data_IF_630111025036
#
_entry.id   IF_630111025036
#
_cell.length_a   1.000
_cell.length_b   1.000
_cell.length_c   1.000
_cell.angle_alpha   90.00
_cell.angle_beta   90.00
_cell.angle_gamma   90.00
#
_symmetry.space_group_name_H-M   'P 1'
#
loop_
_entity.id
_entity.type
_entity.pdbx_description
1 polymer ?
#
# COMPACT_ATOMS: atom_id res chain seq x y z
N UNK A 1 -6.79 7.84 14.89
CA UNK A 1 -6.72 6.76 13.47
C UNK A 1 -7.29 5.41 14.07
N UNK A 2 -7.87 4.68 13.27
CA UNK A 2 -8.32 3.37 13.46
C UNK A 2 -8.29 2.62 11.95
N UNK A 3 -7.30 1.63 11.41
CA UNK A 3 -6.83 1.17 9.79
C UNK A 3 -8.54 -0.52 10.27
N UNK A 4 -8.29 -0.79 9.20
CA UNK A 4 -8.90 -2.14 8.95
C UNK A 4 -7.66 -3.41 8.66
N UNK A 5 -7.70 -4.36 8.65
CA UNK A 5 -6.97 -5.33 9.04
C UNK A 5 -6.16 -5.84 7.69
N UNK A 6 -7.01 -5.54 6.64
CA UNK A 6 -6.35 -6.11 5.57
C UNK A 6 -6.03 -4.76 4.31
N UNK A 7 -4.77 -4.71 3.47
CA UNK A 7 -4.41 -3.50 2.90
C UNK A 7 -4.37 -4.22 1.12
N UNK A 8 -4.57 -2.96 0.12
CA UNK A 8 -4.60 -3.71 -1.54
C UNK A 8 -3.28 -2.60 -1.86
N UNK A 9 -2.72 -3.24 -2.76
CA UNK A 9 -1.38 -2.29 -3.33
C UNK A 9 -1.37 -2.43 -4.78
N UNK A 10 -2.29 -2.85 -5.45
CA UNK A 10 -2.85 -3.09 -7.03
C UNK A 10 -4.51 -2.98 -7.02
N UNK A 11 -4.69 -2.59 -8.69
CA UNK A 11 -6.67 -2.88 -8.58
C UNK A 11 -6.71 -1.64 -8.02
N UNK A 12 -8.14 -1.70 -8.19
CA UNK A 12 -9.20 -0.68 -7.85
C UNK A 12 -10.30 -1.26 -7.26
N UNK A 13 -10.28 -0.58 -5.41
CA UNK A 13 -10.93 -1.31 -4.49
C UNK A 13 -12.17 -0.33 -3.67
N UNK A 14 -13.17 -0.73 -2.99
CA UNK A 14 -14.15 0.00 -2.88
C UNK A 14 -14.65 -0.39 -1.13
N UNK A 15 -15.02 0.56 -0.43
CA UNK A 15 -15.67 0.57 0.60
C UNK A 15 -16.61 1.45 1.51
N UNK A 16 -17.33 1.72 2.37
CA UNK A 16 -18.69 2.36 2.71
C UNK A 16 -18.37 2.61 4.00
N UNK A 17 -18.22 3.78 4.56
CA UNK A 17 -18.74 3.97 6.03
C UNK A 17 -19.85 5.44 6.18
N UNK A 18 -20.22 4.71 7.36
CA UNK A 18 -21.79 5.18 7.53
C UNK A 18 -21.63 6.27 8.84
N UNK A 19 -22.02 7.42 8.73
CA UNK A 19 -21.89 8.37 10.21
C UNK A 19 -22.83 8.51 10.65
N UNK A 20 -22.92 7.14 12.14
CA UNK A 20 -23.88 6.86 13.12
C UNK A 20 -24.54 7.65 13.93
N UNK A 21 -23.30 8.60 14.42
CA UNK A 21 -23.34 9.95 15.29
C UNK A 21 -22.45 10.55 15.12
N UNK A 22 -22.96 11.73 15.48
CA UNK A 22 -21.84 13.43 14.98
C UNK A 22 -22.20 14.26 15.96
N UNK A 23 -22.41 14.37 16.96
CA UNK A 23 -22.44 15.32 18.22
C UNK A 23 -22.13 17.15 17.66
N UNK A 24 -22.49 17.83 17.58
CA UNK A 24 -22.12 19.03 17.69
C UNK A 24 -20.39 19.11 18.26
N UNK A 25 -19.61 19.83 17.78
CA UNK A 25 -18.42 20.14 17.91
C UNK A 25 -17.55 18.20 17.59
N UNK A 26 -17.79 17.55 17.06
CA UNK A 26 -17.19 16.35 17.08
C UNK A 26 -17.37 16.46 14.94
N UNK A 27 -16.04 15.51 14.77
CA UNK A 27 -15.81 15.41 13.33
C UNK A 27 -15.25 14.09 13.33
N UNK A 28 -15.14 14.37 11.74
CA UNK A 28 -14.31 12.91 11.31
C UNK A 28 -13.30 12.90 10.18
N UNK A 29 -12.77 12.20 9.70
CA UNK A 29 -11.90 11.78 8.63
C UNK A 29 -11.76 10.62 8.09
N UNK A 30 -12.57 10.22 6.93
CA UNK A 30 -12.47 9.14 6.21
C UNK A 30 -11.54 9.08 4.96
N UNK A 31 -10.69 7.81 4.77
CA UNK A 31 -9.80 7.74 3.64
C UNK A 31 -9.00 6.48 3.94
N UNK A 32 -7.84 6.63 3.25
CA UNK A 32 -6.83 5.77 3.07
C UNK A 32 -5.48 5.43 4.03
N UNK A 33 -4.64 4.79 4.50
CA UNK A 33 -3.42 5.47 5.12
C UNK A 33 -2.78 3.74 5.17
N UNK A 34 -1.31 4.21 4.80
CA UNK A 34 -0.42 3.27 4.86
C UNK A 34 0.00 3.05 6.37
N UNK A 35 0.92 1.65 6.27
CA UNK A 35 0.93 0.99 7.61
C UNK A 35 1.45 1.98 8.46
N UNK A 36 2.70 3.28 7.99
CA UNK A 36 3.65 3.65 8.55
C UNK A 36 2.56 5.05 9.31
N UNK A 37 1.28 5.33 8.76
CA UNK A 37 0.27 6.19 8.99
C UNK A 37 0.50 6.56 10.60
N UNK A 38 0.59 7.79 10.94
CA UNK A 38 0.53 7.46 12.67
C UNK A 38 -0.89 7.04 12.96
N UNK A 39 -1.23 6.50 13.89
CA UNK A 39 -2.40 5.98 14.42
C UNK A 39 -2.69 7.47 15.88
N UNK A 40 -2.09 7.98 16.48
CA UNK A 40 -2.21 8.88 16.97
C UNK A 40 -2.92 9.83 16.84
N UNK A 41 -2.85 10.48 15.30
CA UNK A 41 -2.98 11.45 14.60
C UNK A 41 -4.26 11.53 13.87
N UNK A 42 -5.11 12.32 13.03
CA UNK A 42 -5.93 12.20 12.88
C UNK A 42 -5.29 11.98 11.25
N UNK A 43 -6.15 10.81 10.56
CA UNK A 43 -5.85 10.15 8.36
C UNK A 43 -6.22 11.76 8.10
N UNK A 44 -4.66 11.97 6.90
CA UNK A 44 -4.09 13.15 6.65
C UNK A 44 -3.59 14.02 6.94
N UNK A 45 -2.65 13.43 8.04
CA UNK A 45 -2.00 14.28 9.01
C UNK A 45 -0.55 13.78 8.33
N UNK A 46 -0.16 12.87 7.94
CA UNK A 46 1.47 12.59 7.57
C UNK A 46 1.21 12.36 6.26
N UNK A 47 2.95 11.81 5.38
CA UNK A 47 2.93 11.88 3.90
C UNK A 47 1.91 10.02 3.41
N UNK A 48 1.61 9.87 4.76
CA UNK A 48 1.38 7.70 4.36
C UNK A 48 0.18 8.02 4.65
N UNK A 49 -1.08 9.11 4.89
CA UNK A 49 -2.62 9.26 4.45
C UNK A 49 -3.25 10.39 3.54
N UNK A 50 -4.53 10.17 3.27
CA UNK A 50 -5.25 10.62 2.74
C UNK A 50 -6.45 10.45 3.10
N UNK A 51 -7.87 11.48 3.38
CA UNK A 51 -9.01 11.65 3.71
C UNK A 51 -9.45 12.88 3.21
N UNK A 52 -10.81 12.36 3.67
CA UNK A 52 -11.59 13.65 3.53
C UNK A 52 -12.44 14.17 4.85
N UNK A 53 -12.31 15.25 5.21
CA UNK A 53 -13.12 16.19 6.45
C UNK A 53 -14.23 15.88 6.23
N UNK A 54 -15.09 15.86 7.25
CA UNK A 54 -16.94 16.02 7.81
C UNK A 54 -17.10 17.40 7.59
N UNK A 55 -16.18 18.31 7.90
CA UNK A 55 -16.36 19.70 7.83
C UNK A 55 -15.22 20.09 6.80
N UNK A 56 -16.72 21.08 5.77
CA UNK A 56 -16.12 21.87 5.13
C UNK A 56 -15.73 21.36 3.56
N UNK A 57 -16.01 19.96 3.67
CA UNK A 57 -15.70 19.42 2.15
C UNK A 57 -14.55 19.82 1.96
N UNK A 58 -13.33 19.33 3.02
CA UNK A 58 -12.43 19.72 2.16
C UNK A 58 -11.47 18.07 2.74
N UNK A 59 -10.32 17.73 1.33
CA UNK A 59 -9.66 16.79 1.58
C UNK A 59 -8.11 17.05 2.32
N UNK A 60 -7.81 16.35 3.13
CA UNK A 60 -6.55 16.25 3.80
C UNK A 60 -5.49 15.16 3.46
N UNK A 61 -4.12 15.82 3.31
CA UNK A 61 -3.02 14.92 2.93
C UNK A 61 -1.77 15.73 3.60
N UNK A 62 -0.54 15.51 4.57
CA UNK A 62 0.06 16.08 4.91
C UNK A 62 -0.30 17.23 5.87
N UNK A 63 -1.32 16.85 6.39
CA UNK A 63 -2.11 18.11 7.40
C UNK A 63 -2.30 19.44 6.65
N UNK A 64 -2.09 19.62 5.29
CA UNK A 64 -2.70 20.40 4.74
C UNK A 64 -3.97 20.31 3.84
N UNK A 65 -4.97 21.04 4.33
CA UNK A 65 -6.24 20.82 3.90
C UNK A 65 -6.43 21.29 2.40
N UNK A 66 -6.82 20.76 1.19
CA UNK A 66 -7.50 21.27 0.32
C UNK A 66 -9.21 21.53 -0.02
N UNK A 67 -9.82 22.41 -0.44
CA UNK A 67 -11.27 22.31 -0.91
C UNK A 67 -11.49 21.82 -2.30
N UNK A 68 -12.48 20.80 -1.90
CA UNK A 68 -12.76 19.70 -3.03
C UNK A 68 -14.50 19.66 -2.99
N UNK A 69 -15.22 20.01 -1.81
CA UNK A 69 -16.59 20.19 -2.35
C UNK A 69 -17.08 21.04 -1.55
N UNK A 70 -18.38 21.66 -1.89
CA UNK A 70 -19.23 22.75 -0.99
C UNK A 70 -20.04 22.27 -0.23
N UNK A 71 -19.13 21.97 0.81
CA UNK A 71 -19.64 21.41 2.64
C UNK A 71 -18.93 19.48 2.45
N UNK A 72 -19.14 19.61 3.55
CA UNK A 72 -18.57 18.34 4.10
C UNK A 72 -20.08 16.79 4.18
N UNK A 73 -19.85 16.09 4.87
CA UNK A 73 -20.89 14.99 5.19
C UNK A 73 -21.47 15.13 6.89
N UNK A 74 -22.37 14.34 6.81
CA UNK A 74 -23.00 15.03 8.13
C UNK A 74 -23.57 13.34 8.72
N UNK A 75 -24.10 13.39 10.33
CA UNK A 75 -24.66 12.04 10.79
C UNK A 75 -25.53 11.52 9.17
N UNK A 76 -25.46 10.03 9.44
CA UNK A 76 -26.88 9.21 8.41
C UNK A 76 -25.91 9.02 7.01
N UNK A 77 -25.24 10.39 6.45
CA UNK A 77 -24.23 10.09 5.51
C UNK A 77 -23.55 8.70 5.38
N UNK A 78 -23.61 8.02 3.85
CA UNK A 78 -22.84 7.12 4.03
C UNK A 78 -21.60 7.84 2.31
N UNK A 79 -21.02 7.13 3.16
CA UNK A 79 -19.26 7.68 1.65
C UNK A 79 -18.51 6.77 1.72
N UNK A 80 -18.77 6.70 0.53
CA UNK A 80 -17.63 5.87 -0.26
C UNK A 80 -16.29 6.14 -0.62
N UNK A 81 -16.01 5.38 -0.96
CA UNK A 81 -14.43 5.37 -0.46
C UNK A 81 -13.94 4.23 -1.48
N UNK A 82 -13.17 4.92 -3.13
CA UNK A 82 -12.58 4.27 -4.33
C UNK A 82 -11.13 4.26 -3.99
N UNK A 83 -10.58 3.51 -4.16
CA UNK A 83 -8.86 4.04 -4.33
C UNK A 83 -8.31 2.71 -5.63
N UNK A 84 -7.96 3.24 -6.66
CA UNK A 84 -7.18 2.87 -7.42
C UNK A 84 -5.66 2.55 -7.78
N UNK A 85 -5.25 1.56 -7.94
CA UNK A 85 -3.48 1.72 -7.81
C UNK A 85 -3.28 0.77 -9.28
N UNK A 86 -3.04 1.39 -10.10
CA UNK A 86 -2.30 0.60 -11.36
C UNK A 86 -1.00 -0.66 -10.93
N UNK A 87 -1.39 -1.66 -11.24
CA UNK A 87 -0.50 -2.68 -11.35
C UNK A 87 1.02 -2.08 -12.28
N UNK A 88 1.75 -2.09 -11.32
CA UNK A 88 3.46 -2.04 -11.94
C UNK A 88 3.72 -3.34 -12.90
N UNK A 89 3.21 -3.73 -13.92
CA UNK A 89 4.07 -4.94 -14.38
C UNK A 89 5.45 -4.11 -15.23
N UNK A 90 6.39 -4.17 -14.51
CA UNK A 90 7.40 -2.94 -15.43
C UNK A 90 8.32 -3.29 -14.02
N UNK A 91 10.22 -3.31 -14.62
CA UNK A 91 11.01 -2.70 -14.05
C UNK A 91 11.14 -1.20 -14.04
N UNK A 92 10.96 -1.12 -12.67
CA UNK A 92 11.13 0.47 -11.94
C UNK A 92 12.29 1.30 -13.75
N UNK A 93 11.84 1.85 -14.68
CA UNK A 93 12.63 3.06 -14.74
C UNK A 93 12.13 4.35 -14.35
N UNK A 94 13.16 5.30 -13.66
CA UNK A 94 13.61 6.33 -13.26
C UNK A 94 13.24 7.17 -14.24
N UNK A 95 12.41 8.19 -13.70
CA UNK A 95 12.02 9.49 -14.71
C UNK A 95 13.20 10.31 -14.54
N UNK A 96 14.47 9.88 -14.49
CA UNK A 96 15.30 11.16 -15.35
C UNK A 96 15.47 11.15 -16.86
N UNK A 97 14.47 11.57 -17.76
CA UNK A 97 14.67 11.91 -18.90
C UNK A 97 13.30 11.71 -19.71
N UNK A 98 12.89 12.70 -19.69
CA UNK A 98 11.53 13.51 -19.99
C UNK A 98 11.87 14.97 -20.02
N UNK A 99 12.85 15.34 -20.61
CA UNK A 99 12.94 17.29 -20.73
C UNK A 99 13.64 17.06 -22.17
N UNK A 100 12.77 17.49 -23.29
CA UNK A 100 13.51 17.84 -24.76
C UNK A 100 13.66 16.45 -25.86
N UNK A 101 12.82 16.71 -26.32
CA UNK A 101 12.96 16.68 -27.85
C UNK A 101 11.35 17.16 -29.16
N UNK A 102 11.26 18.20 -28.61
CA UNK A 102 9.82 18.79 -30.40
C UNK A 102 11.23 19.06 -31.10
N UNK A 103 10.60 18.37 -32.15
CA UNK A 103 10.78 19.02 -33.81
C UNK A 103 10.44 18.13 -34.75
N UNK A 104 8.93 18.09 -35.32
CA UNK A 104 8.42 17.72 -36.95
C UNK A 104 9.49 16.56 -37.79
N UNK A 105 8.95 16.24 -38.64
CA UNK A 105 9.45 14.99 -39.03
C UNK A 105 10.06 15.61 -41.05
N UNK A 106 10.83 14.52 -41.33
CA UNK A 106 11.58 14.41 -42.41
C UNK A 106 12.11 13.03 -43.21
N UNK A 107 11.78 12.78 -44.75
CA UNK A 107 11.49 11.26 -45.04
C UNK A 107 13.30 10.40 -45.15
N UNK A 108 12.86 9.25 -45.43
CA UNK A 108 13.02 8.08 -46.21
C UNK A 108 14.95 8.29 -46.89
N UNK A 109 15.71 6.90 -46.14
CA UNK A 109 16.22 5.99 -47.11
C UNK A 109 17.26 5.50 -46.66
N UNK A 110 17.39 4.11 -46.33
CA UNK A 110 18.13 2.87 -46.75
C UNK A 110 19.30 2.48 -46.91
N UNK A 111 19.29 1.13 -47.07
CA UNK A 111 21.01 0.28 -46.43
C UNK A 111 21.66 -0.03 -45.43
N UNK A 112 21.19 -1.28 -45.34
CA UNK A 112 22.16 -2.00 -44.76
C UNK A 112 23.08 -2.86 -45.82
N UNK A 113 24.10 -3.20 -45.73
CA UNK A 113 24.43 -4.40 -45.06
C UNK A 113 26.22 -5.01 -44.41
N UNK A 114 26.03 -6.25 -43.64
CA UNK A 114 27.27 -7.00 -43.52
C UNK A 114 28.25 -7.00 -41.97
N UNK A 115 28.20 -7.76 -41.33
CA UNK A 115 28.97 -8.49 -41.08
C UNK A 115 30.46 -8.30 -40.70
N UNK A 116 31.09 -8.94 -39.92
CA UNK A 116 31.90 -10.25 -38.91
C UNK A 116 32.46 -10.54 -38.14
N UNK A 117 32.97 -11.81 -38.35
CA UNK A 117 33.09 -12.44 -36.93
C UNK A 117 34.14 -11.83 -36.46
N UNK A 118 34.30 -12.90 -35.16
CA UNK A 118 35.93 -14.15 -34.62
C UNK A 118 35.79 -13.46 -33.19
N UNK A 119 35.88 -14.40 -31.92
CA UNK A 119 36.49 -14.43 -31.00
C UNK A 119 38.17 -14.54 -30.78
N UNK A 120 38.21 -14.19 -29.21
CA UNK A 120 39.15 -14.28 -28.42
C UNK A 120 39.13 -14.77 -27.03
N UNK A 121 38.82 -15.56 -26.39
CA UNK A 121 39.56 -16.61 -25.44
C UNK A 121 40.70 -16.02 -24.41
N UNK A 122 40.33 -16.29 -23.05
CA UNK A 122 40.74 -16.64 -21.90
C UNK A 122 42.24 -15.98 -21.44
N UNK A 123 42.03 -15.69 -20.21
CA UNK A 123 43.16 -15.63 -19.21
C UNK A 123 43.46 -15.11 -18.01
N UNK A 124 43.41 -15.67 -16.70
CA UNK A 124 43.31 -15.29 -15.45
C UNK A 124 43.05 -15.43 -14.29
N UNK A 125 43.66 -16.50 -13.83
CA UNK A 125 43.45 -17.75 -12.57
C UNK A 125 44.07 -16.43 -11.46
N UNK A 126 43.45 -16.00 -10.04
CA UNK A 126 43.93 -16.95 -8.81
C UNK A 126 43.39 -16.03 -7.48
N UNK A 127 42.77 -16.85 -6.92
CA UNK A 127 43.20 -16.80 -4.80
C UNK A 127 41.53 -16.17 -4.47
N UNK A 128 41.93 -16.87 -3.19
CA UNK A 128 41.04 -17.45 -2.08
C UNK A 128 40.37 -16.38 -1.36
N UNK A 129 39.42 -16.75 -0.43
CA UNK A 129 38.94 -16.31 0.71
C UNK A 129 38.15 -14.72 0.83
N UNK A 130 37.02 -14.85 0.30
CA UNK A 130 35.53 -13.99 0.44
C UNK A 130 34.68 -14.83 1.24
N UNK A 131 34.48 -14.50 2.58
CA UNK A 131 33.47 -14.72 3.48
C UNK A 131 31.96 -13.71 2.88
N UNK A 132 31.20 -14.34 1.81
CA UNK A 132 29.95 -13.85 1.22
C UNK A 132 29.10 -13.34 2.01
N UNK A 133 29.17 -12.32 2.84
CA UNK A 133 28.09 -11.85 3.47
C UNK A 133 26.83 -11.80 2.09
N UNK A 134 25.93 -12.50 1.49
CA UNK A 134 25.45 -12.08 0.59
C UNK A 134 24.63 -11.28 0.92
N UNK A 135 24.88 -10.19 0.41
CA UNK A 135 23.81 -8.87 0.62
C UNK A 135 22.60 -9.07 -0.32
N UNK A 136 21.74 -9.71 -0.43
CA UNK A 136 20.57 -9.67 -1.31
C UNK A 136 19.98 -8.62 -1.15
N UNK A 137 20.11 -7.73 -1.81
CA UNK A 137 19.26 -6.28 -2.22
C UNK A 137 18.70 -7.02 -3.80
N UNK A 138 18.60 -8.40 -4.08
CA UNK A 138 18.08 -8.87 -5.10
C UNK A 138 16.37 -8.20 -4.89
N UNK A 139 15.78 -7.40 -5.19
CA UNK A 139 14.77 -7.21 -4.93
C UNK A 139 13.82 -7.76 -6.75
N UNK A 140 13.77 -9.18 -6.32
CA UNK A 140 12.54 -9.76 -7.22
C UNK A 140 11.39 -8.99 -7.01
N UNK A 141 10.56 -8.66 -8.18
CA UNK A 141 9.35 -7.81 -8.16
C UNK A 141 8.76 -8.50 -6.89
N UNK A 142 8.30 -8.25 -5.98
CA UNK A 142 7.98 -8.97 -4.60
C UNK A 142 6.15 -8.29 -4.65
N UNK A 143 5.88 -9.34 -5.76
CA UNK A 143 4.00 -9.61 -5.62
C UNK A 143 3.58 -9.96 -4.26
N UNK A 144 4.78 -10.62 -3.74
CA UNK A 144 4.45 -10.88 -1.97
C UNK A 144 4.59 -10.32 -1.02
N UNK A 145 3.62 -10.16 0.04
CA UNK A 145 4.35 -9.06 1.11
C UNK A 145 5.08 -9.80 1.73
N UNK A 146 5.14 -9.38 2.69
CA UNK A 146 7.02 -9.74 3.71
C UNK A 146 6.41 -10.07 4.74
N UNK A 147 6.91 -11.59 4.83
CA UNK A 147 7.12 -12.58 5.92
C UNK A 147 7.25 -12.06 7.27
N UNK A 148 6.31 -12.60 8.11
CA UNK A 148 6.52 -12.26 9.56
C UNK A 148 7.39 -13.09 10.51
N UNK A 149 7.89 -14.71 10.09
CA UNK A 149 8.51 -15.39 10.42
C UNK A 149 9.84 -14.98 10.60
N UNK A 150 10.50 -14.09 10.15
CA UNK A 150 11.96 -13.37 10.57
C UNK A 150 11.76 -12.54 11.76
N UNK A 151 11.01 -12.37 12.46
CA UNK A 151 11.10 -11.10 13.14
C UNK A 151 10.88 -12.20 14.56
N UNK A 152 11.20 -11.12 15.73
CA UNK A 152 11.46 -11.86 17.00
C UNK A 152 10.18 -12.21 17.67
N UNK A 153 9.93 -13.08 18.38
CA UNK A 153 8.74 -14.28 18.62
C UNK A 153 8.88 -13.73 20.30
N UNK A 154 7.84 -12.56 21.12
CA UNK A 154 7.75 -12.36 22.27
C UNK A 154 6.78 -13.18 23.14
N UNK A 155 6.51 -13.15 24.51
CA UNK A 155 5.25 -13.40 25.03
C UNK A 155 5.02 -12.31 25.93
N UNK A 156 3.80 -12.27 25.98
CA UNK A 156 3.26 -11.32 26.80
C UNK A 156 1.83 -11.64 27.15
N UNK A 157 1.41 -11.56 28.18
CA UNK A 157 0.16 -11.96 29.12
C UNK A 157 -0.42 -13.13 28.77
N UNK A 158 0.63 -14.49 28.46
CA UNK A 158 0.37 -15.61 28.14
C UNK A 158 0.23 -15.80 26.42
N UNK A 159 0.22 -15.13 25.63
CA UNK A 159 0.29 -15.00 24.25
C UNK A 159 1.47 -15.06 23.77
N UNK A 160 1.47 -14.97 22.25
CA UNK A 160 2.93 -14.79 21.38
C UNK A 160 2.78 -13.74 20.65
N UNK A 161 3.58 -13.05 20.51
CA UNK A 161 3.35 -12.02 19.16
C UNK A 161 4.80 -12.03 18.38
N UNK A 162 5.12 -11.65 16.90
CA UNK A 162 6.31 -10.79 16.45
C UNK A 162 6.04 -9.77 16.45
N UNK A 163 7.51 -9.23 16.92
CA UNK A 163 7.56 -7.70 17.03
C UNK A 163 8.36 -7.19 16.10
N UNK A 164 7.95 -5.56 15.63
CA UNK A 164 8.35 -5.54 14.66
C UNK A 164 8.86 -4.07 15.35
N UNK A 165 10.04 -3.05 14.24
CA UNK A 165 10.85 -2.38 14.96
C UNK A 165 10.43 -1.01 13.63
N UNK A 166 9.15 0.02 13.79
CA UNK A 166 8.95 0.82 12.42
C UNK A 166 10.10 1.85 12.74
N UNK A 167 10.26 2.08 11.47
CA UNK A 167 11.08 3.42 11.01
C UNK A 167 10.21 4.41 9.94
N UNK A 168 9.38 5.20 10.46
CA UNK A 168 8.78 6.12 9.80
C UNK A 168 9.56 7.18 9.17
N UNK A 169 10.70 7.82 9.32
CA UNK A 169 11.56 8.61 9.29
C UNK A 169 12.04 7.79 7.72
N UNK A 170 12.76 6.86 7.73
CA UNK A 170 12.99 5.63 6.81
C UNK A 170 11.99 5.41 5.56
N UNK A 171 11.04 5.24 5.71
CA UNK A 171 10.02 4.81 4.82
C UNK A 171 9.56 6.13 4.26
N UNK A 172 9.74 7.36 5.08
CA UNK A 172 9.15 8.52 4.49
C UNK A 172 9.83 8.72 2.92
N UNK A 173 11.26 8.71 3.49
CA UNK A 173 13.03 9.07 2.25
C UNK A 173 12.99 7.84 0.92
N UNK A 174 11.85 6.84 1.01
CA UNK A 174 11.08 5.83 0.24
C UNK A 174 10.02 6.18 -0.79
N UNK A 175 9.61 6.96 -0.50
CA UNK A 175 7.80 7.66 -0.82
C UNK A 175 7.98 7.86 -2.35
N UNK A 176 7.72 7.04 -3.46
CA UNK A 176 7.27 7.20 -4.97
C UNK A 176 6.17 7.37 -5.10
N UNK A 177 5.38 9.00 -5.80
CA UNK A 177 4.39 9.25 -6.04
C UNK A 177 4.20 7.67 -7.57
N UNK A 178 2.53 6.72 -7.12
CA UNK A 178 2.39 6.24 -8.24
C UNK A 178 1.79 7.06 -9.52
N UNK A 179 2.26 6.87 -10.44
CA UNK A 179 1.20 7.43 -11.84
C UNK A 179 0.12 6.72 -11.40
N UNK A 180 -1.00 7.79 -12.42
CA UNK A 180 -2.34 7.41 -12.89
C UNK A 180 -2.73 6.48 -11.47
N UNK A 181 -2.33 6.41 -10.32
CA UNK A 181 -3.04 6.16 -9.02
C UNK A 181 -4.26 7.53 -9.01
N UNK A 182 -5.09 6.82 -8.15
CA UNK A 182 -6.24 8.02 -7.64
C UNK A 182 -6.86 7.50 -6.54
N UNK A 183 -7.53 8.72 -5.96
CA UNK A 183 -8.78 8.51 -4.72
C UNK A 183 -10.01 9.19 -5.24
N UNK A 184 -10.97 8.98 -5.04
CA UNK A 184 -12.44 8.99 -5.15
C UNK A 184 -13.41 8.64 -4.10
N UNK A 185 -14.25 9.58 -3.95
CA UNK A 185 -15.19 9.73 -2.86
C UNK A 185 -16.52 9.90 -2.99
N UNK A 186 -17.60 9.41 -2.03
CA UNK A 186 -18.57 9.53 -3.13
C UNK A 186 -19.93 9.67 -1.41
N UNK A 187 -21.09 10.43 -2.02
CA UNK A 187 -21.77 10.72 -0.83
C UNK A 187 -22.79 10.28 -1.56
N UNK A 188 -23.75 9.27 0.01
CA UNK A 188 -24.98 9.01 -0.66
C UNK A 188 -24.98 7.94 -2.20
N UNK A 189 -23.88 7.64 -3.14
CA UNK A 189 -23.46 7.10 -3.91
C UNK A 189 -23.39 8.12 -5.52
N UNK A 190 -23.42 9.40 -5.04
CA UNK A 190 -22.81 10.73 -5.39
C UNK A 190 -21.33 10.71 -5.80
N UNK A 191 -20.76 10.41 -7.07
CA UNK A 191 -19.49 11.04 -6.80
C UNK A 191 -19.21 12.39 -6.62
N UNK A 192 -17.88 12.40 -5.44
CA UNK A 192 -18.01 13.73 -5.46
C UNK A 192 -16.42 14.28 -6.22
N UNK A 193 -15.75 13.44 -6.96
CA UNK A 193 -14.91 14.12 -8.24
C UNK A 193 -13.61 12.83 -7.80
N UNK A 194 -12.49 13.19 -8.27
CA UNK A 194 -11.08 12.75 -7.87
C UNK A 194 -10.79 14.10 -7.07
N UNK A 195 -10.46 13.20 -5.86
CA UNK A 195 -9.96 13.90 -4.66
C UNK A 195 -8.46 14.01 -4.26
N UNK A 196 -7.79 12.63 -4.92
CA UNK A 196 -6.09 12.82 -4.94
C UNK A 196 -6.09 11.99 -6.37
N UNK A 197 -4.45 12.46 -6.92
CA UNK A 197 -4.07 11.85 -8.20
C UNK A 197 -2.44 11.34 -7.59
N UNK A 198 -1.95 11.04 -8.47
CA UNK A 198 -0.47 9.90 -8.57
C UNK A 198 -0.03 10.17 -6.88
N UNK A 199 -1.13 9.37 -5.97
CA UNK A 199 -0.58 9.37 -4.74
C UNK A 199 0.62 8.12 -4.44
N UNK A 200 1.19 8.12 -3.61
CA UNK A 200 2.43 7.59 -3.37
C UNK A 200 2.38 6.25 -3.24
N UNK A 201 2.95 5.35 -4.03
CA UNK A 201 3.27 3.65 -4.67
C UNK A 201 3.34 3.27 -2.78
N UNK A 202 2.83 2.16 -2.39
CA UNK A 202 2.84 1.33 -1.53
C UNK A 202 1.09 0.33 -1.26
N UNK A 203 0.67 -0.08 0.36
CA UNK A 203 0.19 -1.14 0.49
C UNK A 203 -0.93 0.40 1.27
N UNK A 204 -2.45 0.33 0.89
CA UNK A 204 -3.17 1.36 1.73
C UNK A 204 -4.44 0.49 2.63
N UNK A 205 -4.17 0.78 3.41
CA UNK A 205 -5.72 0.50 4.65
C UNK A 205 -6.72 1.18 4.29
N UNK A 206 -7.86 1.22 4.34
CA UNK A 206 -9.31 1.88 4.81
C UNK A 206 -8.70 2.42 6.35
N UNK A 207 -9.53 3.39 6.70
CA UNK A 207 -8.48 4.47 7.67
C UNK A 207 -9.74 5.33 7.95
N UNK A 208 -9.67 5.40 9.44
CA UNK A 208 -11.00 6.21 9.73
C UNK A 208 -9.88 7.27 11.02
N UNK A 209 -10.66 8.52 11.24
CA UNK A 209 -10.37 9.09 12.46
C UNK A 209 -11.52 10.08 12.38
N UNK A 210 -11.64 9.81 13.90
CA UNK A 210 -12.42 10.09 14.74
C UNK A 210 -12.33 10.90 15.66
N UNK A 211 -12.93 12.34 16.24
CA UNK A 211 -12.51 13.47 16.97
C UNK A 211 -13.96 13.47 18.12
N UNK A 212 -13.74 13.23 19.18
CA UNK A 212 -14.55 13.59 20.44
C UNK A 212 -15.71 12.29 20.05
N UNK A 213 -16.82 12.43 20.38
CA UNK A 213 -17.97 11.21 20.00
C UNK A 213 -18.36 11.42 19.09
N UNK A 214 -18.26 11.28 17.90
CA UNK A 214 -18.46 11.20 16.25
C UNK A 214 -18.26 9.53 16.44
N UNK A 215 -19.43 8.87 15.58
CA UNK A 215 -19.49 6.86 15.05
C UNK A 215 -19.27 6.62 14.36
N UNK A 216 -18.85 5.87 14.04
CA UNK A 216 -18.71 5.49 12.24
C UNK A 216 -18.65 3.89 12.73
N UNK A 217 -19.55 3.24 11.36
CA UNK A 217 -19.60 2.23 11.18
C UNK A 217 -19.28 1.93 9.35
N UNK A 218 -18.05 1.11 9.57
CA UNK A 218 -17.55 0.54 8.46
C UNK A 218 -18.14 -0.93 7.86
N UNK A 219 -18.58 -0.11 6.47
CA UNK A 219 -19.04 -2.12 5.18
C UNK A 219 -18.17 -1.77 4.24
N UNK A 220 -17.43 -3.00 4.47
CA UNK A 220 -16.01 -3.88 3.57
C UNK A 220 -17.39 -4.33 2.55
N UNK A 221 -18.44 -4.55 2.19
CA UNK A 221 -18.71 -5.57 1.44
C UNK A 221 -19.25 -6.91 1.86
N UNK A 222 -19.59 -7.48 -0.05
CA UNK A 222 -19.72 -7.52 -0.82
C UNK A 222 -21.31 -6.73 -1.13
N UNK A 223 -22.14 -6.58 -0.23
CA UNK A 223 -23.60 -5.63 -0.35
C UNK A 223 -23.37 -4.21 0.48
N UNK A 224 -23.48 -3.40 -0.64
CA UNK A 224 -23.09 -2.05 -0.40
C UNK A 224 -24.46 -1.18 -0.34
N UNK A 225 -24.96 -0.21 0.27
CA UNK A 225 -25.87 0.75 0.17
C UNK A 225 -26.19 1.41 -1.07
N UNK A 226 -24.58 1.98 -1.34
CA UNK A 226 -24.48 2.53 -2.69
C UNK A 226 -23.45 2.29 -3.40
N UNK A 227 -23.28 1.03 -4.26
CA UNK A 227 -22.19 0.79 -5.21
C UNK A 227 -22.26 1.80 -5.76
N UNK A 228 -20.56 2.10 -6.52
CA UNK A 228 -19.89 3.04 -7.14
C UNK A 228 -20.45 2.42 -8.93
N UNK A 229 -21.18 3.16 -9.85
CA UNK A 229 -21.07 3.30 -11.15
C UNK A 229 -20.10 3.51 -12.25
N UNK A 230 -19.93 4.37 -11.75
CA UNK A 230 -18.82 4.80 -12.78
C UNK A 230 -17.44 4.31 -13.05
N UNK A 231 -16.77 3.51 -12.08
CA UNK A 231 -15.87 2.28 -12.51
C UNK A 231 -16.26 1.31 -12.96
N UNK A 232 -16.05 0.19 -14.12
CA UNK A 232 -16.33 -1.07 -14.62
C UNK A 232 -15.78 -2.21 -13.54
N UNK A 233 -14.20 -1.49 -13.10
CA UNK A 233 -13.70 -2.95 -12.96
C UNK A 233 -12.97 -2.27 -11.38
N UNK A 234 -13.98 -2.58 -10.64
CA UNK A 234 -13.31 -2.65 -8.92
C UNK A 234 -14.16 -3.63 -7.97
N UNK A 235 -13.47 -3.90 -6.64
CA UNK A 235 -13.75 -4.94 -5.93
C UNK A 235 -14.08 -4.80 -4.85
N UNK A 236 -14.98 -5.17 -3.92
CA UNK A 236 -14.93 -4.87 -2.77
C UNK A 236 -14.04 -5.48 -1.65
N UNK A 237 -13.82 -4.45 -0.50
CA UNK A 237 -12.58 -5.06 0.56
C UNK A 237 -12.48 -6.17 1.45
N UNK A 238 -13.86 -6.44 1.30
CA UNK A 238 -14.16 -8.35 2.02
C UNK A 238 -13.16 -9.31 0.65
N UNK A 239 -13.53 -9.03 -0.37
CA UNK A 239 -12.77 -9.55 -1.33
C UNK A 239 -11.36 -10.16 -1.34
N UNK A 240 -10.73 -8.92 -0.12
CA UNK A 240 -9.46 -9.35 -0.07
C UNK A 240 -8.69 -10.28 0.90
N UNK A 241 -9.69 -10.57 2.19
CA UNK A 241 -9.71 -11.10 3.00
C UNK A 241 -8.80 -12.57 2.69
N UNK A 242 -9.49 -13.39 1.58
CA UNK A 242 -8.78 -14.71 1.10
C UNK A 242 -7.46 -14.53 0.45
N UNK A 243 -7.63 -13.36 -0.69
CA UNK A 243 -6.02 -13.46 -1.32
C UNK A 243 -4.89 -13.02 -0.38
N UNK A 244 -5.13 -12.23 0.54
CA UNK A 244 -4.09 -11.37 1.55
C UNK A 244 -3.76 -12.53 2.24
N UNK A 245 -4.70 -13.87 3.29
CA UNK A 245 -4.20 -14.96 3.46
C UNK A 245 -3.42 -15.71 2.68
N UNK A 246 -4.06 -15.87 1.56
CA UNK A 246 -2.78 -16.64 0.78
C UNK A 246 -1.41 -16.31 0.46
N UNK A 247 -1.57 -15.25 0.01
CA UNK A 247 -0.47 -14.25 -0.36
C UNK A 247 0.32 -14.07 1.20
N UNK A 248 0.40 -14.43 2.19
CA UNK A 248 1.01 -13.98 3.57
C UNK A 248 1.34 -15.91 3.96
N UNK A 249 0.58 -16.17 3.32
CA UNK A 249 0.72 -18.16 3.70
C UNK A 249 1.93 -18.31 2.67
N UNK A 250 1.72 -18.10 1.31
CA UNK A 250 3.09 -18.51 0.43
C UNK A 250 4.22 -17.18 0.97
N UNK A 251 4.14 -16.42 1.54
CA UNK A 251 5.73 -15.51 1.73
C UNK A 251 6.15 -16.39 3.02
N UNK A 252 5.49 -16.96 4.15
CA UNK A 252 5.31 -17.53 5.00
C UNK A 252 6.17 -18.96 4.53
N UNK A 253 5.38 -19.87 3.57
CA UNK A 253 6.34 -20.62 2.94
C UNK A 253 7.69 -20.56 2.61
N UNK A 254 7.80 -19.83 1.19
CA UNK A 254 8.91 -19.64 0.86
C UNK A 254 9.90 -19.30 1.84
N UNK A 255 9.71 -18.43 2.96
CA UNK A 255 10.71 -17.94 3.85
C UNK A 255 11.24 -19.52 4.65
N UNK A 256 9.81 -20.11 4.60
CA UNK A 256 10.46 -21.76 5.71
C UNK A 256 11.00 -22.75 4.80
N UNK A 257 11.00 -22.29 3.82
CA UNK A 257 11.80 -23.49 2.46
C UNK A 257 12.84 -22.80 2.36
N UNK A 258 13.82 -21.67 2.24
CA UNK A 258 14.82 -20.47 1.95
C UNK A 258 15.49 -20.61 3.34
N UNK A 259 15.13 -20.89 4.39
CA UNK A 259 15.71 -21.21 5.67
C UNK A 259 15.02 -22.13 6.50
N UNK A 260 16.22 -23.56 5.73
CA UNK A 260 16.37 -25.08 6.19
C UNK A 260 17.24 -24.97 7.54
N UNK A 261 16.49 -25.65 8.55
CA UNK A 261 16.77 -25.49 9.86
C UNK A 261 16.34 -24.68 10.96
N UNK A 262 15.28 -23.47 9.81
CA UNK A 262 14.89 -22.91 11.30
C UNK A 262 13.66 -23.35 12.30
N UNK A 263 13.14 -23.97 11.29
CA UNK A 263 12.04 -24.83 11.87
C UNK A 263 12.20 -25.75 12.87
N UNK A 264 13.52 -26.43 12.87
CA UNK A 264 13.68 -27.64 13.94
C UNK A 264 14.39 -27.03 15.01
N UNK A 265 14.99 -25.53 15.08
CA UNK A 265 15.63 -24.77 15.93
C UNK A 265 14.11 -23.92 17.06
N UNK A 266 13.21 -23.48 16.52
CA UNK A 266 12.12 -22.73 17.03
C UNK A 266 11.78 -24.28 17.47
N UNK A 267 10.96 -25.00 16.79
CA UNK A 267 10.18 -26.17 17.32
C UNK A 267 11.50 -26.53 18.97
N UNK A 268 12.40 -26.71 18.66
CA UNK A 268 13.62 -27.54 19.55
C UNK A 268 13.31 -26.56 21.02
N UNK A 269 13.17 -25.33 20.36
CA UNK A 269 13.16 -24.10 21.93
C UNK A 269 12.08 -23.87 22.48
N UNK A 270 11.07 -24.26 21.58
CA UNK A 270 9.77 -24.14 22.28
C UNK A 270 9.12 -25.60 23.20
N UNK A 271 9.87 -26.65 23.34
CA UNK A 271 9.89 -28.28 24.02
C UNK A 271 10.17 -27.40 25.68
N UNK A 272 9.09 -27.52 26.34
CA UNK A 272 9.33 -27.20 28.00
C UNK A 272 10.52 -28.45 28.16
N UNK A 273 11.77 -28.07 29.04
CA UNK A 273 12.71 -28.58 29.33
C UNK A 273 11.61 -29.12 30.69
N UNK A 274 11.27 -29.97 30.86
CA UNK A 274 11.18 -30.31 32.40
C UNK A 274 12.47 -31.09 32.64
N UNK A 275 13.02 -29.98 33.61
CA UNK A 275 13.96 -30.70 35.04
C UNK A 275 13.37 -31.71 35.85
#
# INVERSE_FOLDING_TARGET
MSRATHSVHSGTWYFEAIITEQPEGSATRIGWSQMYGNLQAPCGFDKFSYSWRSRLGTVFHESHGKHYTNGGYKKDDVIGCLIHLPSTVGPFTPIENQASKSSTPQLMNTFSPMMDDVHSSISGTLNSTDSRKCNNNSHAPTFLPETYKDRPLIRFRSSFYFEEKDDPSKAEKSLRPLPNSKIVFYRNGECMGTAFTNIYAGSYYPAISIFRAATVSVNFGPSFKHPPNDFPDWQPMSARVVSASVEQTLSDLIYLVEKEGFIEGTLNSCVPRFR
#
